data_IF_599737422404
#
_entry.id   IF_599737422404
#
_cell.length_a   1.000
_cell.length_b   1.000
_cell.length_c   1.000
_cell.angle_alpha   90.00
_cell.angle_beta   90.00
_cell.angle_gamma   90.00
#
_symmetry.space_group_name_H-M   'P 1'
#
loop_
_entity.id
_entity.type
_entity.pdbx_description
1 polymer ?
#
# COMPACT_ATOMS: atom_id res chain seq x y z
N UNK A 1 -22.54 28.86 -13.42
CA UNK A 1 -23.54 27.74 -13.11
C UNK A 1 -22.18 26.37 -13.32
N UNK A 2 -22.56 25.48 -12.53
CA UNK A 2 -21.44 24.93 -11.94
C UNK A 2 -20.95 23.64 -12.74
N UNK A 3 -20.00 23.51 -13.27
CA UNK A 3 -19.18 21.92 -13.51
C UNK A 3 -18.42 21.42 -12.74
N UNK A 4 -19.61 20.54 -12.59
CA UNK A 4 -19.00 19.36 -11.18
C UNK A 4 -19.22 17.89 -12.29
N UNK A 5 -18.33 17.12 -12.51
CA UNK A 5 -16.50 16.70 -12.12
C UNK A 5 -16.55 15.57 -12.49
N UNK A 6 -15.56 15.20 -12.62
CA UNK A 6 -14.58 14.08 -13.18
C UNK A 6 -13.88 13.83 -11.82
N UNK A 7 -14.14 13.25 -10.74
CA UNK A 7 -13.75 12.79 -9.30
C UNK A 7 -14.35 11.12 -9.69
N UNK A 8 -13.09 10.59 -10.19
CA UNK A 8 -13.07 9.13 -9.35
C UNK A 8 -14.58 8.42 -10.05
N UNK A 9 -14.30 7.45 -10.81
CA UNK A 9 -15.19 6.39 -10.94
C UNK A 9 -14.86 5.25 -10.02
N UNK A 10 -15.44 4.96 -8.80
CA UNK A 10 -15.64 3.84 -7.60
C UNK A 10 -14.72 2.62 -8.20
N UNK A 11 -14.19 2.17 -8.20
CA UNK A 11 -13.51 1.02 -8.20
C UNK A 11 -13.98 -0.31 -8.01
N UNK A 12 -15.68 -0.30 -7.41
CA UNK A 12 -16.28 -0.99 -7.07
C UNK A 12 -15.83 -1.87 -5.58
N UNK A 13 -14.44 -1.82 -5.17
CA UNK A 13 -14.07 -2.10 -4.15
C UNK A 13 -13.73 -1.22 -2.81
N UNK A 14 -15.09 -1.52 -1.72
CA UNK A 14 -15.31 -0.76 -0.29
C UNK A 14 -13.82 -0.75 0.16
N UNK A 15 -13.35 0.20 0.54
CA UNK A 15 -11.82 0.38 1.57
C UNK A 15 -13.14 -0.13 2.87
N UNK A 16 -12.00 0.31 4.03
CA UNK A 16 -12.64 0.28 5.65
C UNK A 16 -13.31 1.44 5.88
N UNK A 17 -13.92 1.71 6.71
CA UNK A 17 -14.32 3.02 6.54
C UNK A 17 -14.25 3.76 7.80
N UNK A 18 -13.46 2.59 8.58
CA UNK A 18 -12.77 3.10 9.91
C UNK A 18 -11.11 3.51 9.67
N UNK A 19 -10.58 3.89 8.65
CA UNK A 19 -9.14 4.73 8.42
C UNK A 19 -8.76 5.48 9.07
N UNK A 20 -7.87 6.03 9.85
CA UNK A 20 -7.06 7.12 9.70
C UNK A 20 -6.94 8.36 9.65
N UNK A 21 -7.00 9.31 9.77
CA UNK A 21 -6.69 10.46 9.34
C UNK A 21 -5.04 10.21 8.83
N UNK A 22 -4.61 10.64 8.22
CA UNK A 22 -3.23 10.63 7.03
C UNK A 22 -2.55 11.47 7.81
N UNK A 23 -3.18 13.00 7.72
CA UNK A 23 -2.23 14.08 8.17
C UNK A 23 -1.68 14.40 9.41
N UNK A 24 -2.11 13.54 10.62
CA UNK A 24 -1.42 13.25 11.85
C UNK A 24 0.07 12.33 11.90
N UNK A 25 0.29 11.71 10.57
CA UNK A 25 1.35 10.85 10.29
C UNK A 25 2.18 11.00 9.67
N UNK A 26 1.94 12.39 9.07
CA UNK A 26 2.64 12.89 7.36
C UNK A 26 3.26 14.18 7.85
N UNK A 27 4.64 14.51 7.20
CA UNK A 27 5.21 15.88 7.46
C UNK A 27 5.29 16.09 5.91
N UNK A 28 5.84 17.46 5.59
CA UNK A 28 5.86 18.20 4.38
C UNK A 28 7.40 17.65 4.08
N UNK A 29 7.91 17.66 2.82
CA UNK A 29 9.34 16.80 2.41
C UNK A 29 10.22 18.33 2.98
N UNK A 30 9.64 19.32 3.43
CA UNK A 30 10.59 20.40 4.40
C UNK A 30 10.67 20.40 5.81
N UNK A 31 9.81 19.24 6.19
CA UNK A 31 9.59 19.04 7.61
C UNK A 31 8.88 19.57 8.38
N UNK A 32 7.82 20.60 7.57
CA UNK A 32 6.78 21.64 8.10
C UNK A 32 5.40 20.79 8.14
N UNK A 33 4.75 21.00 9.28
CA UNK A 33 3.83 20.14 9.99
C UNK A 33 2.43 20.20 9.28
N UNK A 34 2.24 21.14 8.17
CA UNK A 34 0.61 21.05 7.41
C UNK A 34 1.25 20.51 6.32
N UNK A 35 1.19 18.90 6.13
CA UNK A 35 1.78 18.07 4.35
C UNK A 35 0.42 18.25 4.03
N UNK A 36 0.31 19.10 2.47
CA UNK A 36 -0.85 18.30 1.74
C UNK A 36 -0.96 16.80 1.49
N UNK A 37 -1.95 16.32 1.62
CA UNK A 37 -2.00 15.07 1.09
C UNK A 37 -1.83 14.74 -1.01
N UNK A 38 -1.17 15.11 -1.51
CA UNK A 38 -1.42 15.35 -2.63
C UNK A 38 0.29 15.11 -2.99
N UNK A 39 0.40 14.24 -4.63
CA UNK A 39 1.84 14.18 -4.74
C UNK A 39 2.85 15.10 -4.48
N UNK A 40 4.23 14.27 -4.35
CA UNK A 40 5.25 14.62 -3.69
C UNK A 40 4.89 15.86 -2.47
N UNK A 41 3.83 16.28 -2.31
CA UNK A 41 3.33 16.79 -0.74
C UNK A 41 3.60 16.58 -0.06
N UNK A 42 3.79 15.12 0.93
CA UNK A 42 4.62 14.90 2.04
C UNK A 42 5.29 13.45 2.01
N UNK A 43 5.96 13.46 3.35
CA UNK A 43 6.43 12.24 3.91
C UNK A 43 6.31 11.37 4.74
N UNK A 44 6.12 10.18 5.00
CA UNK A 44 5.64 9.86 6.16
C UNK A 44 6.89 9.44 7.46
N UNK A 45 6.17 10.21 8.66
CA UNK A 45 6.90 10.55 9.75
C UNK A 45 7.63 9.19 10.76
N UNK A 46 8.78 9.27 10.66
CA UNK A 46 9.45 8.06 11.17
C UNK A 46 9.22 7.37 12.57
N UNK A 47 7.99 8.04 13.65
CA UNK A 47 7.74 7.91 14.85
C UNK A 47 6.38 6.78 14.22
N UNK A 48 5.87 6.73 13.37
CA UNK A 48 4.75 5.92 12.83
C UNK A 48 5.11 4.35 12.68
N UNK A 49 6.88 4.72 12.40
CA UNK A 49 7.29 2.69 12.29
C UNK A 49 8.11 2.83 13.64
N UNK A 50 8.00 3.39 14.80
CA UNK A 50 8.47 3.05 15.97
C UNK A 50 8.49 1.94 16.56
N UNK A 51 9.39 1.00 16.64
CA UNK A 51 9.35 -0.36 17.01
C UNK A 51 9.45 -1.55 15.91
N UNK A 52 9.41 -1.15 14.89
CA UNK A 52 9.48 -1.93 13.13
C UNK A 52 10.71 -1.68 12.99
N UNK A 53 10.97 -2.54 12.26
CA UNK A 53 12.19 -3.02 11.77
C UNK A 53 12.24 -2.28 10.30
N UNK A 54 12.83 -1.17 10.15
CA UNK A 54 12.78 -0.69 8.69
C UNK A 54 13.87 -0.76 8.22
N UNK A 55 15.11 -1.39 8.15
CA UNK A 55 16.47 -1.69 7.49
C UNK A 55 16.14 -3.02 6.38
N UNK A 56 16.94 -2.19 5.17
CA UNK A 56 16.82 -3.08 4.11
C UNK A 56 16.89 -4.22 3.94
N UNK A 57 16.34 -5.01 3.43
CA UNK A 57 16.31 -6.45 2.96
C UNK A 57 17.15 -6.74 1.97
N UNK A 58 18.31 -7.70 2.24
CA UNK A 58 19.28 -7.60 0.89
C UNK A 58 18.63 -9.39 0.71
N UNK A 59 18.03 -10.32 1.60
CA UNK A 59 17.94 -11.41 1.43
C UNK A 59 16.32 -11.51 0.58
N UNK A 60 16.02 -13.02 -0.32
CA UNK A 60 14.83 -13.02 -1.11
C UNK A 60 14.07 -13.29 0.03
N UNK A 61 12.38 -12.70 0.03
CA UNK A 61 11.03 -13.32 0.37
C UNK A 61 10.22 -13.81 0.10
N UNK A 62 10.17 -14.43 0.76
CA UNK A 62 8.44 -14.86 0.48
C UNK A 62 7.07 -14.44 1.08
N UNK A 63 5.97 -14.91 0.35
CA UNK A 63 4.98 -14.51 0.73
C UNK A 63 4.46 -14.73 2.64
N UNK A 64 5.03 -15.90 3.13
CA UNK A 64 5.02 -15.87 4.66
C UNK A 64 5.70 -15.10 5.43
N UNK A 65 6.80 -14.26 4.70
CA UNK A 65 7.35 -13.02 5.18
C UNK A 65 6.68 -11.98 5.56
N UNK A 66 6.05 -11.36 4.66
CA UNK A 66 5.10 -10.82 4.71
C UNK A 66 3.47 -11.04 5.89
N UNK A 67 3.09 -12.37 6.05
CA UNK A 67 2.19 -12.97 6.37
C UNK A 67 2.76 -12.99 7.73
N UNK A 68 4.16 -13.09 8.22
CA UNK A 68 4.73 -12.80 9.53
C UNK A 68 4.55 -11.26 10.32
N UNK A 69 5.05 -10.41 9.19
CA UNK A 69 5.21 -8.79 9.21
C UNK A 69 3.84 -8.96 9.55
N UNK A 70 2.71 -9.21 9.11
CA UNK A 70 1.18 -8.56 9.32
C UNK A 70 0.78 -8.92 10.75
N UNK A 71 1.25 -10.51 11.10
CA UNK A 71 0.83 -10.91 12.24
C UNK A 71 1.69 -10.07 13.52
N UNK A 72 2.79 -9.36 13.22
CA UNK A 72 3.48 -8.07 14.43
C UNK A 72 2.43 -7.33 14.19
N UNK A 73 1.81 -6.76 13.18
CA UNK A 73 0.66 -5.48 13.56
C UNK A 73 -0.35 -5.77 14.07
N UNK A 74 -0.59 -7.76 14.59
CA UNK A 74 -1.81 -7.72 14.93
C UNK A 74 -3.06 -8.40 13.86
N UNK A 75 -2.88 -8.08 12.63
CA UNK A 75 -3.36 -9.08 11.53
C UNK A 75 -2.94 -10.53 11.30
N UNK A 76 -4.08 -11.04 11.09
CA UNK A 76 -3.45 -12.77 11.34
C UNK A 76 -4.52 -13.30 9.83
N UNK A 77 -3.63 -13.19 8.67
CA UNK A 77 -3.92 -13.27 7.07
C UNK A 77 -2.70 -14.57 6.63
N UNK A 78 -3.76 -14.97 6.28
CA UNK A 78 -2.90 -16.11 5.28
C UNK A 78 -2.97 -15.83 3.77
N UNK A 79 -1.50 -16.44 3.64
CA UNK A 79 -1.39 -15.66 1.71
C UNK A 79 -2.08 -17.30 0.70
N UNK A 80 -2.90 -16.90 0.06
CA UNK A 80 -4.01 -17.74 -0.88
C UNK A 80 -2.99 -17.95 -2.44
N UNK A 81 -2.02 -18.79 -2.70
CA UNK A 81 -1.81 -19.04 -4.02
C UNK A 81 -2.87 -18.61 -4.74
N UNK A 82 -2.37 -17.57 -5.81
CA UNK A 82 -3.07 -17.73 -6.95
C UNK A 82 -2.83 -18.39 -8.01
N UNK A 83 -1.38 -17.78 -8.71
CA UNK A 83 -0.40 -18.93 -9.62
C UNK A 83 0.74 -18.53 -9.38
N UNK A 84 1.79 -19.43 -9.93
CA UNK A 84 2.95 -20.36 -9.96
C UNK A 84 3.63 -18.93 -8.55
N UNK A 85 3.91 -17.37 -9.20
CA UNK A 85 4.88 -16.55 -7.87
C UNK A 85 3.98 -15.60 -7.42
N UNK A 86 2.25 -15.52 -7.44
CA UNK A 86 1.48 -14.50 -7.42
C UNK A 86 0.53 -15.38 -5.95
N UNK A 87 0.60 -14.89 -5.07
CA UNK A 87 -0.30 -14.63 -3.69
C UNK A 87 -1.55 -13.58 -3.48
N UNK A 88 -2.40 -14.08 -3.33
CA UNK A 88 -3.58 -13.09 -2.63
C UNK A 88 -3.80 -13.18 -1.29
N UNK A 89 -3.93 -11.92 -0.66
CA UNK A 89 -3.90 -11.39 0.92
C UNK A 89 -5.47 -10.79 1.07
N UNK A 90 -6.35 -11.07 1.78
CA UNK A 90 -7.70 -10.97 1.56
C UNK A 90 -7.71 -10.16 3.29
N UNK A 91 -7.69 -8.90 2.87
CA UNK A 91 -7.92 -7.83 4.14
C UNK A 91 -9.20 -7.46 4.60
N UNK A 92 -10.29 -7.71 5.34
CA UNK A 92 -11.28 -7.63 5.73
C UNK A 92 -11.88 -6.26 5.78
N UNK A 93 -12.91 -6.00 5.39
CA UNK A 93 -13.27 -4.42 5.21
C UNK A 93 -14.49 -3.60 5.31
N UNK A 94 -15.09 -4.83 6.38
CA UNK A 94 -16.42 -4.56 7.35
C UNK A 94 -16.93 -5.61 8.02
N UNK A 95 -18.18 -5.74 9.13
CA UNK A 95 -18.65 -6.56 9.43
C UNK A 95 -19.21 -7.68 8.93
N UNK A 96 -19.22 -9.01 8.65
CA UNK A 96 -19.53 -10.30 8.64
C UNK A 96 -21.34 -10.24 8.38
N UNK A 97 -22.34 -9.90 6.99
CA UNK A 97 -23.25 -10.07 7.39
C UNK A 97 -23.98 -11.67 7.47
N UNK A 98 -24.93 -11.30 8.00
CA UNK A 98 -25.30 -13.32 7.93
C UNK A 98 -26.16 -13.60 6.67
N UNK A 99 -25.70 -14.78 5.73
CA UNK A 99 -25.71 -14.92 4.75
C UNK A 99 -25.04 -14.71 3.39
N UNK A 100 -24.15 -13.52 3.40
CA UNK A 100 -23.14 -13.06 2.57
C UNK A 100 -21.77 -13.28 2.93
N UNK A 101 -20.80 -13.51 2.05
CA UNK A 101 -19.21 -13.85 1.93
C UNK A 101 -18.89 -12.45 3.28
N UNK A 102 -18.03 -12.55 3.61
CA UNK A 102 -16.93 -11.73 4.23
C UNK A 102 -16.46 -10.61 3.35
N UNK A 103 -17.02 -9.33 3.41
CA UNK A 103 -16.28 -8.17 2.37
C UNK A 103 -15.03 -8.31 2.87
N UNK A 104 -13.99 -8.14 1.49
CA UNK A 104 -12.51 -8.07 1.75
C UNK A 104 -12.15 -7.37 0.72
N UNK A 105 -10.68 -6.56 0.74
CA UNK A 105 -10.07 -5.89 0.23
C UNK A 105 -8.60 -6.77 0.07
N UNK A 106 -8.84 -7.11 -1.29
CA UNK A 106 -7.22 -7.97 -1.94
C UNK A 106 -6.37 -7.48 -2.68
N UNK A 107 -5.26 -7.75 -1.83
CA UNK A 107 -3.70 -7.33 -1.89
C UNK A 107 -2.98 -8.36 -3.16
N UNK A 108 -2.45 -7.94 -4.01
CA UNK A 108 -1.78 -9.76 -4.62
C UNK A 108 -0.51 -9.05 -4.59
N UNK A 109 0.11 -10.11 -4.29
CA UNK A 109 2.21 -9.92 -4.17
C UNK A 109 2.55 -10.86 -5.18
N UNK A 110 3.14 -10.59 -5.61
CA UNK A 110 4.30 -10.97 -6.46
C UNK A 110 5.32 -11.64 -5.98
N UNK A 111 6.04 -12.72 -6.03
CA UNK A 111 7.45 -12.99 -5.62
C UNK A 111 8.44 -13.17 -6.99
N UNK A 112 9.14 -12.50 -7.01
CA UNK A 112 10.10 -12.25 -7.97
C UNK A 112 11.50 -12.30 -7.87
N UNK A 113 12.65 -12.54 -9.21
CA UNK A 113 13.57 -13.15 -8.86
C UNK A 113 14.67 -12.44 -8.00
N UNK A 114 14.65 -11.51 -8.02
CA UNK A 114 15.13 -10.55 -7.59
C UNK A 114 14.36 -9.29 -6.94
N UNK A 115 14.86 -7.98 -6.48
CA UNK A 115 14.72 -6.90 -6.08
C UNK A 115 14.66 -5.22 -7.22
N UNK A 116 15.75 -5.79 -8.48
CA UNK A 116 15.18 -5.26 -9.64
C UNK A 116 14.30 -5.88 -10.52
N UNK A 117 13.52 -6.99 -10.46
CA UNK A 117 12.24 -7.46 -11.17
C UNK A 117 10.92 -6.93 -10.03
N UNK A 118 11.56 -6.71 -8.90
CA UNK A 118 10.19 -6.26 -8.08
C UNK A 118 9.66 -4.88 -8.44
N UNK A 119 10.58 -4.10 -8.68
CA UNK A 119 10.63 -2.75 -8.78
C UNK A 119 9.86 -2.58 -10.56
N UNK A 120 10.30 -3.42 -11.56
CA UNK A 120 9.88 -3.55 -12.81
C UNK A 120 8.47 -3.37 -12.23
N UNK A 121 8.57 -4.88 -11.92
CA UNK A 121 6.94 -5.55 -11.85
C UNK A 121 5.80 -4.76 -11.29
N UNK A 122 6.40 -4.03 -10.03
CA UNK A 122 5.66 -2.48 -9.55
C UNK A 122 5.47 -2.00 -10.11
N UNK A 123 6.16 -1.21 -10.88
CA UNK A 123 6.15 0.49 -11.74
C UNK A 123 5.55 -0.39 -12.80
N UNK A 124 5.55 -1.00 -13.69
CA UNK A 124 4.74 -1.28 -15.14
C UNK A 124 3.60 -1.73 -14.84
N UNK A 125 3.17 -2.43 -13.43
CA UNK A 125 1.47 -2.86 -12.84
C UNK A 125 0.85 -1.16 -12.54
N UNK A 126 1.44 -0.30 -12.35
CA UNK A 126 0.95 0.73 -11.45
C UNK A 126 0.90 1.30 -12.96
N UNK A 127 1.53 1.63 -13.32
CA UNK A 127 1.26 2.26 -14.76
C UNK A 127 0.27 1.36 -15.85
N UNK A 128 0.35 0.33 -16.09
CA UNK A 128 -0.79 -0.64 -16.57
C UNK A 128 -2.01 -0.21 -16.33
N UNK A 129 -2.13 -0.23 -14.90
CA UNK A 129 -3.19 0.23 -14.17
C UNK A 129 -4.38 1.04 -13.82
N UNK A 130 -2.98 2.34 -14.50
CA UNK A 130 -3.57 3.40 -14.20
C UNK A 130 -3.79 4.58 -12.90
N UNK A 131 -4.35 5.66 -12.75
CA UNK A 131 -4.31 5.91 -11.68
C UNK A 131 -5.27 5.83 -10.75
N UNK A 132 -4.97 6.05 -9.49
CA UNK A 132 -5.46 5.42 -8.27
C UNK A 132 -5.00 4.18 -7.98
N UNK A 133 -3.76 3.57 -8.74
CA UNK A 133 -3.31 2.34 -8.03
C UNK A 133 -2.15 2.68 -7.39
N UNK A 134 -2.06 1.79 -6.36
CA UNK A 134 -1.33 2.18 -5.50
C UNK A 134 -0.55 0.66 -4.51
N UNK A 135 0.77 0.56 -4.54
CA UNK A 135 1.09 -0.53 -3.80
C UNK A 135 3.18 -0.67 -3.11
N UNK A 136 3.64 -1.76 -2.55
CA UNK A 136 4.50 -1.38 -2.00
C UNK A 136 5.56 -2.69 -2.76
N UNK A 137 6.98 -2.18 -2.12
CA UNK A 137 7.74 -3.10 -2.43
C UNK A 137 9.06 -3.49 -1.58
N UNK A 138 8.87 -4.54 -1.09
CA UNK A 138 10.26 -4.83 0.03
C UNK A 138 10.83 -6.25 -1.02
N UNK A 139 12.81 -6.26 -0.87
CA UNK A 139 13.21 -6.85 -1.59
C UNK A 139 12.74 -7.51 -3.02
N UNK A 140 12.35 -8.63 -3.23
CA UNK A 140 11.98 -9.10 -4.27
C UNK A 140 10.39 -9.60 -4.29
N UNK A 141 9.94 -8.52 -3.75
CA UNK A 141 8.51 -8.51 -3.42
C UNK A 141 7.41 -7.53 -4.16
N UNK A 142 6.62 -7.57 -4.88
CA UNK A 142 5.91 -6.64 -5.18
C UNK A 142 4.03 -6.71 -4.81
N UNK A 143 3.92 -5.66 -4.09
CA UNK A 143 2.74 -6.09 -3.44
C UNK A 143 1.46 -5.30 -4.29
N UNK A 144 0.78 -4.97 -4.96
CA UNK A 144 -0.25 -4.35 -5.71
C UNK A 144 -2.05 -4.47 -5.01
N UNK A 145 -2.41 -3.01 -5.05
CA UNK A 145 -3.48 -2.40 -3.93
C UNK A 145 -4.31 -1.89 -4.67
N UNK A 146 -6.08 -2.17 -4.73
CA UNK A 146 -6.88 -1.56 -6.10
C UNK A 146 -6.90 0.03 -6.01
N UNK A 147 -7.53 0.41 -6.73
CA UNK A 147 -8.07 1.71 -6.94
C UNK A 147 -8.40 2.17 -5.70
N UNK A 148 -7.73 3.66 -5.48
CA UNK A 148 -9.04 4.04 -4.71
C UNK A 148 -8.06 5.64 -4.61
N UNK A 149 -8.44 6.80 -3.82
CA UNK A 149 -8.04 7.90 -3.40
C UNK A 149 -6.46 7.88 -2.95
N UNK A 150 -5.84 8.84 -3.04
CA UNK A 150 -4.59 8.50 -2.34
C UNK A 150 -4.33 8.78 -0.92
N UNK A 151 -5.32 9.80 -0.47
CA UNK A 151 -6.20 9.75 1.11
C UNK A 151 -5.88 8.30 1.51
N UNK A 152 -7.09 7.51 1.11
CA UNK A 152 -7.82 6.14 1.37
C UNK A 152 -6.50 5.42 1.54
N UNK A 153 -5.55 5.59 0.02
CA UNK A 153 -4.29 4.40 0.03
C UNK A 153 -3.42 4.71 0.91
N UNK A 154 -2.98 5.99 1.45
CA UNK A 154 -2.08 6.27 2.59
C UNK A 154 -2.60 5.64 3.92
N UNK A 155 -4.39 6.07 4.40
CA UNK A 155 -4.63 5.97 5.17
C UNK A 155 -4.88 4.23 5.58
N UNK A 156 -5.03 3.68 4.54
CA UNK A 156 -5.50 2.08 4.36
C UNK A 156 -3.84 1.75 5.07
N UNK A 157 -2.44 2.25 4.41
CA UNK A 157 -0.99 1.60 4.50
C UNK A 157 -0.42 1.93 5.94
N UNK A 158 -1.28 3.09 6.17
CA UNK A 158 -0.70 3.76 7.73
C UNK A 158 -1.78 2.61 8.98
N UNK A 159 -3.04 2.33 8.69
CA UNK A 159 -3.61 1.79 9.73
C UNK A 159 -2.47 0.13 9.85
N UNK A 160 -2.36 -0.24 8.50
CA UNK A 160 -1.57 -1.69 9.02
C UNK A 160 -0.22 -1.53 8.83
N UNK A 161 -0.02 -0.51 9.05
CA UNK A 161 2.10 0.10 8.41
C UNK A 161 2.54 -0.35 7.76
N UNK A 162 1.91 -0.89 6.47
CA UNK A 162 2.66 -1.08 5.53
C UNK A 162 3.38 -0.54 4.80
N UNK A 163 3.77 0.95 5.23
CA UNK A 163 4.14 1.64 4.84
C UNK A 163 5.94 1.53 5.78
N UNK A 164 5.72 1.24 7.29
CA UNK A 164 6.86 0.38 7.24
C UNK A 164 7.86 -0.38 6.94
N UNK A 165 6.92 -1.70 6.59
CA UNK A 165 7.59 -2.81 5.86
C UNK A 165 7.77 -2.79 4.24
N UNK A 166 7.44 -1.92 3.32
CA UNK A 166 8.42 -1.46 1.37
C UNK A 166 8.02 -0.17 1.50
N UNK A 167 8.67 -0.09 0.74
CA UNK A 167 8.32 1.74 -0.04
C UNK A 167 7.11 1.40 -0.69
N UNK A 168 6.42 2.38 -0.21
CA UNK A 168 5.19 2.59 -0.51
C UNK A 168 5.30 3.53 -2.24
N UNK A 169 4.62 3.26 -3.12
CA UNK A 169 4.44 3.93 -4.49
C UNK A 169 2.71 4.39 -4.84
N UNK A 170 2.53 5.29 -5.39
CA UNK A 170 1.07 5.28 -6.01
C UNK A 170 1.28 6.03 -7.60
N UNK A 171 0.14 5.96 -8.21
CA UNK A 171 0.12 6.09 -9.71
C UNK A 171 -0.98 7.22 -9.94
N UNK A 172 -0.27 8.72 -10.07
CA UNK A 172 -1.18 9.99 -10.26
C UNK A 172 -1.83 9.36 -11.96
N UNK A 173 -1.56 10.51 -12.62
CA UNK A 173 -2.27 10.93 -13.83
C UNK A 173 -1.13 10.32 -14.80
N UNK A 174 0.24 10.50 -14.92
CA UNK A 174 1.02 10.28 -15.89
C UNK A 174 2.35 9.64 -15.48
N UNK A 175 2.32 8.85 -13.82
CA UNK A 175 3.61 9.17 -13.37
C UNK A 175 3.53 8.22 -12.35
N UNK A 176 4.48 7.56 -11.66
CA UNK A 176 4.58 6.60 -10.26
C UNK A 176 5.21 7.64 -9.35
N UNK A 177 4.66 7.48 -7.98
CA UNK A 177 5.04 8.59 -7.26
C UNK A 177 5.86 7.48 -6.40
N UNK A 178 6.75 7.37 -5.78
CA UNK A 178 7.24 7.11 -4.57
C UNK A 178 7.41 7.77 -3.24
N UNK A 179 6.40 7.46 -2.65
CA UNK A 179 6.49 8.28 -1.35
C UNK A 179 7.65 8.09 -0.45
N UNK A 180 8.39 9.51 -0.04
CA UNK A 180 9.44 8.82 1.50
C UNK A 180 8.92 8.68 2.23
N UNK A 181 9.22 7.58 3.31
CA UNK A 181 9.45 6.94 4.21
C UNK A 181 10.56 6.68 5.01
N UNK A 182 10.10 5.88 6.27
CA UNK A 182 10.66 5.10 7.08
C UNK A 182 11.78 3.59 6.35
N UNK A 183 10.43 3.23 5.67
CA UNK A 183 11.75 2.21 4.84
C UNK A 183 12.21 2.46 3.71
N UNK A 184 13.41 2.63 3.26
CA UNK A 184 14.31 2.53 2.37
C UNK A 184 14.98 1.41 2.08
N UNK A 185 15.02 1.24 0.66
CA UNK A 185 15.51 0.29 0.18
C UNK A 185 17.01 0.98 -0.52
N UNK A 186 17.91 0.04 -1.05
CA UNK A 186 19.39 0.75 -1.42
C UNK A 186 19.68 0.34 -2.93
#
# INVERSE_FOLDING_TARGET
MSGLGCVGLEAGIDYPSDLPAPDEHLTSPEGEADPSVSLNGFVIKDEVCKGVDTHPITQKLGPEDFARYLETQGIKLEPQKARDNLYWFDFPTGEKKEGEPQPFLRLRLAVLDDHFAATRDLQESLLDHGPGWWGLRRSNLAVLAPKTSLSESVAFALKHKLVCWGMFAYTGTDDVYAVPGPYTEL
#
